data_IF_796471806662
#
_entry.id   IF_796471806662
#
_cell.length_a   1.000
_cell.length_b   1.000
_cell.length_c   1.000
_cell.angle_alpha   90.00
_cell.angle_beta   90.00
_cell.angle_gamma   90.00
#
_symmetry.space_group_name_H-M   'P 1'
#
loop_
_entity.id
_entity.type
_entity.pdbx_description
1 polymer ?
#
# COMPACT_ATOMS: atom_id res chain seq x y z
N UNK A 1 -27.33 5.30 -77.78
CA UNK A 1 -27.55 6.35 -76.84
C UNK A 1 -27.50 6.25 -75.31
N UNK A 2 -26.48 5.17 -74.10
CA UNK A 2 -26.45 4.78 -73.38
C UNK A 2 -25.84 5.66 -72.44
N UNK A 3 -26.66 6.03 -71.49
CA UNK A 3 -25.99 6.44 -70.02
C UNK A 3 -25.64 5.84 -69.02
N UNK A 4 -24.40 5.55 -68.61
CA UNK A 4 -23.80 4.76 -67.88
C UNK A 4 -23.78 5.71 -66.26
N UNK A 5 -24.70 5.42 -64.96
CA UNK A 5 -24.90 5.89 -63.93
C UNK A 5 -22.83 5.39 -63.41
N UNK A 6 -22.29 6.10 -62.84
CA UNK A 6 -21.28 6.08 -61.69
C UNK A 6 -21.81 5.84 -60.27
N UNK A 7 -21.42 4.88 -59.79
CA UNK A 7 -22.13 4.50 -58.24
C UNK A 7 -20.53 5.19 -57.40
N UNK A 8 -20.46 6.18 -57.31
CA UNK A 8 -19.41 6.75 -56.40
C UNK A 8 -19.74 5.54 -54.39
N UNK A 9 -18.87 4.86 -54.41
CA UNK A 9 -19.07 4.47 -53.17
C UNK A 9 -17.75 5.47 -51.85
N UNK A 10 -18.67 6.08 -50.82
CA UNK A 10 -17.87 6.62 -50.09
C UNK A 10 -17.56 5.74 -48.94
N UNK A 11 -16.05 5.71 -48.98
CA UNK A 11 -15.58 4.39 -48.18
C UNK A 11 -15.40 5.15 -46.68
N UNK A 12 -16.03 4.28 -45.61
CA UNK A 12 -16.25 5.23 -44.36
C UNK A 12 -15.01 4.48 -43.65
N UNK A 13 -13.98 5.10 -43.05
CA UNK A 13 -12.93 4.70 -42.31
C UNK A 13 -13.50 4.77 -41.32
N UNK A 14 -13.47 3.98 -40.45
CA UNK A 14 -13.71 4.48 -39.21
C UNK A 14 -12.35 3.69 -37.92
N UNK A 15 -11.67 5.30 -37.68
CA UNK A 15 -10.73 4.87 -36.81
C UNK A 15 -10.96 4.61 -35.34
N UNK A 16 -10.71 3.56 -34.91
CA UNK A 16 -10.67 2.66 -33.73
C UNK A 16 -9.12 3.28 -32.56
N UNK A 17 -9.83 4.46 -31.97
CA UNK A 17 -8.81 5.22 -31.28
C UNK A 17 -9.01 4.30 -29.98
N UNK A 18 -7.56 3.37 -30.15
CA UNK A 18 -6.89 3.16 -29.09
C UNK A 18 -6.83 3.92 -27.88
N UNK A 19 -7.56 4.33 -26.98
CA UNK A 19 -8.02 5.10 -25.79
C UNK A 19 -6.62 4.50 -24.90
N UNK A 20 -5.11 4.78 -24.61
CA UNK A 20 -4.27 4.39 -23.99
C UNK A 20 -4.49 5.28 -22.87
N UNK A 21 -5.06 4.00 -21.41
CA UNK A 21 -5.31 4.63 -20.39
C UNK A 21 -3.96 4.93 -19.58
N UNK A 22 -3.31 5.80 -19.69
CA UNK A 22 -2.41 5.96 -18.74
C UNK A 22 -2.42 5.40 -17.47
N UNK A 23 -1.55 4.71 -17.40
CA UNK A 23 -1.36 4.14 -15.20
C UNK A 23 -1.64 5.58 -14.03
N UNK A 24 -2.53 5.89 -13.96
CA UNK A 24 -2.81 6.72 -12.86
C UNK A 24 -1.83 6.76 -11.64
N UNK A 25 -1.49 7.84 -11.65
CA UNK A 25 -0.32 7.69 -10.50
C UNK A 25 -0.97 7.20 -9.37
N UNK A 26 -0.68 6.88 -8.10
CA UNK A 26 -1.18 6.20 -6.76
C UNK A 26 -2.06 7.41 -6.05
N UNK A 27 -3.49 7.65 -6.44
CA UNK A 27 -4.22 8.64 -6.19
C UNK A 27 -4.52 8.63 -4.58
N UNK A 28 -5.02 9.51 -3.68
CA UNK A 28 -5.74 9.22 -2.26
C UNK A 28 -6.05 8.50 -2.44
N UNK A 29 -7.16 8.14 -3.18
CA UNK A 29 -8.54 6.98 -2.79
C UNK A 29 -7.60 5.88 -3.09
N UNK A 30 -6.72 5.32 -3.74
CA UNK A 30 -5.92 4.41 -3.95
C UNK A 30 -5.06 3.82 -2.74
N UNK A 31 -4.44 5.31 -2.66
CA UNK A 31 -3.83 4.92 -0.67
C UNK A 31 -4.63 4.64 -0.07
N UNK A 32 -5.81 5.06 0.39
CA UNK A 32 -6.46 4.64 1.16
C UNK A 32 -6.95 3.49 1.16
N UNK A 33 -7.54 2.92 -0.20
CA UNK A 33 -7.47 1.51 0.11
C UNK A 33 -6.69 0.30 -0.12
N UNK A 34 -5.10 0.83 -0.24
CA UNK A 34 -3.95 0.27 0.12
C UNK A 34 -3.73 -0.29 1.70
N UNK A 35 -3.94 1.15 2.17
CA UNK A 35 -3.99 1.03 3.91
C UNK A 35 -5.33 0.22 4.53
N UNK A 36 -6.02 0.12 3.84
CA UNK A 36 -7.43 -0.26 4.36
C UNK A 36 -7.13 -2.03 3.96
N UNK A 37 -6.33 -2.21 2.70
CA UNK A 37 -5.72 -3.79 2.81
C UNK A 37 -4.91 -4.32 3.24
N UNK A 38 -3.74 -2.97 3.58
CA UNK A 38 -3.15 -3.49 4.70
C UNK A 38 -3.10 -3.94 5.90
N UNK A 39 -4.68 -3.25 6.79
CA UNK A 39 -4.47 -3.43 7.76
C UNK A 39 -5.42 -4.92 7.38
N UNK A 40 -6.36 -5.10 6.58
CA UNK A 40 -6.79 -6.59 6.56
C UNK A 40 -6.06 -7.80 6.83
N UNK A 41 -5.09 -7.33 5.96
CA UNK A 41 -4.24 -8.64 5.67
C UNK A 41 -3.10 -8.95 7.06
N UNK A 42 -2.92 -7.57 7.78
CA UNK A 42 -2.21 -8.00 9.10
C UNK A 42 -2.91 -8.33 9.67
N UNK A 43 -3.93 -8.34 9.97
CA UNK A 43 -4.56 -9.51 11.16
C UNK A 43 -4.94 -10.62 10.68
N UNK A 44 -4.59 -11.46 9.33
CA UNK A 44 -4.98 -12.20 8.86
C UNK A 44 -3.37 -13.05 9.44
N UNK A 45 -2.16 -12.47 10.15
CA UNK A 45 -1.22 -13.09 10.81
C UNK A 45 -0.08 -14.23 9.80
N UNK A 46 -0.36 -13.55 8.80
CA UNK A 46 0.72 -13.97 8.08
C UNK A 46 1.71 -13.20 6.93
N UNK A 47 2.82 -13.91 7.47
CA UNK A 47 3.85 -12.89 6.83
C UNK A 47 4.11 -13.03 5.50
N UNK A 48 3.42 -14.16 4.60
CA UNK A 48 3.54 -13.94 2.95
C UNK A 48 2.36 -12.67 2.48
N UNK A 49 1.41 -12.53 2.85
CA UNK A 49 0.73 -11.81 2.55
C UNK A 49 0.88 -10.50 2.85
N UNK A 50 1.40 -10.00 3.41
CA UNK A 50 1.66 -8.81 4.26
C UNK A 50 2.42 -8.70 3.56
N UNK A 51 3.62 -9.13 2.59
CA UNK A 51 4.94 -8.96 2.14
C UNK A 51 4.38 -8.61 0.80
N UNK A 52 3.33 -9.54 0.29
CA UNK A 52 3.11 -9.21 -0.87
C UNK A 52 2.32 -8.00 -1.27
N UNK A 53 2.10 -6.70 0.11
CA UNK A 53 1.75 -5.07 -0.29
C UNK A 53 2.89 -4.77 -0.47
N UNK A 54 3.99 -4.85 -0.23
CA UNK A 54 5.58 -4.48 -0.24
C UNK A 54 6.29 -4.01 -1.48
N UNK A 55 6.87 -3.61 -2.02
CA UNK A 55 7.56 -3.41 -3.42
C UNK A 55 8.72 -4.52 -3.26
N UNK A 56 9.63 -5.06 -3.88
CA UNK A 56 10.61 -5.92 -4.21
C UNK A 56 11.94 -5.17 -3.30
N UNK A 57 12.08 -3.72 -3.37
CA UNK A 57 13.02 -3.14 -3.09
C UNK A 57 12.65 -1.91 -1.60
N UNK A 58 11.80 -2.53 -0.90
CA UNK A 58 11.30 -1.69 -0.13
C UNK A 58 11.74 -1.87 1.39
N UNK A 59 11.33 -0.81 2.04
CA UNK A 59 12.28 -1.02 3.11
C UNK A 59 12.04 -0.54 4.61
N UNK A 60 11.85 -1.02 5.48
CA UNK A 60 11.32 -1.43 6.99
C UNK A 60 11.99 -0.91 7.75
N UNK A 61 11.22 0.24 8.73
CA UNK A 61 11.60 0.55 10.20
C UNK A 61 10.89 -0.19 11.07
N UNK A 62 10.49 -1.12 11.61
CA UNK A 62 9.20 -1.75 12.38
C UNK A 62 9.92 -1.12 13.16
N UNK A 63 8.12 -0.81 14.34
CA UNK A 63 7.89 -0.30 15.78
C UNK A 63 8.93 -0.67 17.05
N UNK A 64 9.49 -1.57 17.22
CA UNK A 64 10.14 -1.93 17.92
C UNK A 64 11.57 -2.76 17.82
N UNK A 65 11.91 -2.82 16.55
CA UNK A 65 13.03 -3.20 16.04
C UNK A 65 13.73 -2.52 15.69
N UNK A 66 15.21 -2.77 15.84
CA UNK A 66 16.22 -1.75 16.08
C UNK A 66 16.81 -2.17 14.65
N UNK A 67 16.67 -2.89 13.92
CA UNK A 67 17.17 -3.33 12.36
C UNK A 67 16.30 -2.93 11.53
N UNK A 68 16.54 -2.15 10.80
CA UNK A 68 16.06 -2.30 9.42
C UNK A 68 16.03 -3.23 8.22
N UNK A 69 14.70 -3.45 7.56
CA UNK A 69 14.77 -4.17 6.41
C UNK A 69 14.54 -3.76 5.38
N UNK A 70 15.25 -3.98 4.17
CA UNK A 70 15.42 -3.83 2.90
C UNK A 70 15.40 -4.35 1.79
N UNK A 71 15.01 -5.85 1.97
CA UNK A 71 14.67 -6.93 0.96
C UNK A 71 13.15 -7.58 1.39
N UNK A 72 12.87 -8.03 0.60
CA UNK A 72 11.86 -9.44 0.84
C UNK A 72 11.85 -10.62 1.99
N UNK A 73 13.07 -10.95 2.04
CA UNK A 73 13.61 -12.30 2.94
C UNK A 73 13.60 -11.65 4.65
N UNK A 74 14.00 -10.01 4.70
CA UNK A 74 14.25 -9.31 5.64
C UNK A 74 12.63 -8.69 6.18
N UNK A 75 12.07 -8.25 4.98
CA UNK A 75 10.75 -7.70 5.55
C UNK A 75 9.67 -9.31 5.97
N UNK A 76 10.01 -10.10 5.72
CA UNK A 76 9.33 -12.07 5.82
C UNK A 76 9.72 -11.87 7.21
N UNK A 77 11.20 -12.04 7.61
CA UNK A 77 11.40 -12.32 8.95
C UNK A 77 10.71 -11.27 9.88
N UNK A 78 11.43 -10.09 9.05
CA UNK A 78 10.37 -9.11 10.71
C UNK A 78 8.82 -9.43 10.96
N UNK A 79 7.76 -9.69 10.09
CA UNK A 79 6.43 -10.00 10.34
C UNK A 79 6.39 -11.52 11.42
N UNK A 80 7.24 -12.51 10.81
CA UNK A 80 7.82 -13.83 11.64
C UNK A 80 7.43 -13.63 12.61
N UNK A 81 8.99 -12.50 13.12
CA UNK A 81 8.97 -12.14 14.94
C UNK A 81 8.00 -11.76 15.36
N UNK A 82 7.43 -10.17 14.34
CA UNK A 82 6.15 -9.50 15.05
C UNK A 82 4.67 -10.54 15.36
N UNK A 83 4.69 -11.32 14.43
CA UNK A 83 3.17 -12.19 15.30
C UNK A 83 3.58 -13.30 15.84
N UNK A 84 4.88 -13.59 16.52
CA UNK A 84 5.19 -14.65 17.47
C UNK A 84 5.47 -13.70 18.97
N UNK A 85 5.50 -12.38 18.48
CA UNK A 85 5.85 -11.73 19.71
C UNK A 85 4.63 -11.09 20.02
N UNK A 86 3.50 -10.63 18.99
CA UNK A 86 2.12 -10.06 19.12
C UNK A 86 1.41 -10.90 18.71
N UNK A 87 0.87 -11.67 19.16
CA UNK A 87 -0.18 -12.59 18.93
C UNK A 87 -1.57 -12.05 18.68
N UNK A 88 -2.23 -12.10 17.30
CA UNK A 88 -3.42 -11.52 17.48
C UNK A 88 -3.48 -10.48 17.14
N UNK A 89 -2.24 -10.33 16.16
CA UNK A 89 -1.65 -8.76 15.81
C UNK A 89 -2.94 -7.95 15.21
N UNK A 90 -3.26 -6.55 15.11
CA UNK A 90 -4.51 -6.33 14.35
C UNK A 90 -3.67 -4.35 14.89
N UNK A 91 -4.74 -3.27 13.72
CA UNK A 91 -4.22 -2.21 13.53
C UNK A 91 -5.76 -1.36 13.55
N UNK A 92 -5.38 -0.19 14.44
CA UNK A 92 -6.30 0.79 14.00
C UNK A 92 -5.74 2.24 13.41
N UNK A 93 -6.19 2.63 12.48
CA UNK A 93 -5.40 3.89 12.21
C UNK A 93 -6.08 4.91 12.79
N UNK A 94 -5.67 6.02 12.91
CA UNK A 94 -6.10 7.81 13.21
C UNK A 94 -6.16 8.55 12.65
N UNK A 95 -5.62 9.57 12.72
CA UNK A 95 -5.24 10.25 11.80
C UNK A 95 -4.37 10.13 10.69
N UNK A 96 -5.35 10.52 9.61
CA UNK A 96 -4.11 10.23 8.42
C UNK A 96 -3.70 11.03 7.46
N UNK A 97 -2.61 11.62 7.21
CA UNK A 97 -2.44 12.51 6.48
C UNK A 97 -1.96 12.05 4.82
N UNK A 98 -2.62 11.72 4.06
CA UNK A 98 -2.62 11.05 2.70
C UNK A 98 -2.19 12.76 1.51
N UNK A 99 -0.73 12.46 0.86
CA UNK A 99 -0.42 13.39 0.03
C UNK A 99 0.37 12.89 -1.53
N UNK A 100 0.01 13.07 -2.36
CA UNK A 100 0.11 12.68 -3.50
C UNK A 100 1.55 13.73 -4.84
N UNK A 101 2.11 13.30 -5.00
CA UNK A 101 3.64 13.81 -5.59
C UNK A 101 3.65 13.05 -6.72
N UNK A 102 3.05 13.18 -7.89
CA UNK A 102 3.24 12.57 -9.31
C UNK A 102 2.96 11.27 -9.48
N UNK A 103 4.21 10.20 -8.95
CA UNK A 103 4.11 9.25 -9.65
C UNK A 103 4.16 8.13 -7.78
N UNK A 104 4.68 9.52 -6.99
CA UNK A 104 4.62 9.02 -5.56
C UNK A 104 3.36 8.88 -4.36
N UNK A 105 2.81 8.82 -3.55
CA UNK A 105 2.07 9.12 -2.42
C UNK A 105 2.69 8.94 -1.09
N UNK A 106 2.52 9.56 0.20
CA UNK A 106 3.01 9.62 0.92
C UNK A 106 1.92 9.56 2.26
N UNK A 107 1.62 8.43 2.88
CA UNK A 107 0.37 8.33 3.81
C UNK A 107 1.13 8.51 5.74
N UNK A 108 1.03 9.46 6.09
CA UNK A 108 1.44 9.88 7.65
C UNK A 108 0.40 9.85 8.69
N UNK A 109 0.86 9.68 9.95
CA UNK A 109 -0.06 9.90 11.17
C UNK A 109 -0.19 8.91 12.39
N UNK A 110 -0.77 8.94 12.74
CA UNK A 110 -0.98 7.76 13.75
C UNK A 110 -1.57 6.02 13.52
N UNK A 111 -1.15 5.39 14.16
CA UNK A 111 -2.06 3.83 14.56
C UNK A 111 -2.08 3.48 15.82
N UNK A 112 -2.55 2.55 16.52
CA UNK A 112 -2.78 1.76 17.10
C UNK A 112 -2.45 0.06 16.86
N UNK A 113 -1.58 -0.43 17.61
CA UNK A 113 -1.12 -1.78 17.37
C UNK A 113 -2.33 -2.45 18.87
N UNK A 114 -2.50 -3.94 18.15
CA UNK A 114 -3.37 -4.89 19.26
C UNK A 114 -3.22 -6.01 19.05
N UNK A 115 -2.96 -6.39 20.64
CA UNK A 115 -2.31 -7.90 20.46
C UNK A 115 -3.00 -8.71 21.80
N UNK A 116 -2.74 -9.86 21.71
CA UNK A 116 -3.40 -10.82 22.59
C UNK A 116 -2.47 -11.33 23.63
N UNK A 117 -2.19 -10.82 24.93
CA UNK A 117 -0.93 -11.57 25.33
C UNK A 117 -1.54 -11.78 26.76
N UNK A 118 -1.64 -13.22 27.45
CA UNK A 118 -1.58 -13.53 28.59
C UNK A 118 -3.19 -13.53 28.76
N UNK A 119 -3.95 -13.83 27.32
CA UNK A 119 -5.38 -13.95 27.78
C UNK A 119 -6.43 -12.21 27.88
N UNK A 120 -5.31 -11.19 27.81
CA UNK A 120 -5.85 -9.99 27.65
C UNK A 120 -5.45 -9.07 26.34
N UNK A 121 -6.13 -8.33 25.85
CA UNK A 121 -6.02 -7.10 25.19
C UNK A 121 -4.53 -6.31 25.34
N UNK A 122 -3.72 -6.20 24.56
CA UNK A 122 -2.79 -5.14 25.05
C UNK A 122 -3.05 -4.04 23.75
N UNK A 123 -1.99 -3.23 24.21
CA UNK A 123 -1.96 -2.09 22.63
C UNK A 123 -0.27 -1.55 22.48
N UNK A 124 -0.35 -1.24 21.67
CA UNK A 124 1.08 -0.24 21.34
C UNK A 124 0.72 1.34 20.37
N UNK A 125 0.39 2.47 20.95
CA UNK A 125 0.65 3.73 20.06
C UNK A 125 1.62 3.85 19.45
N UNK A 126 1.56 3.76 18.28
CA UNK A 126 2.79 4.74 17.65
C UNK A 126 2.19 5.74 16.09
N UNK A 127 2.93 6.05 15.67
CA UNK A 127 3.25 7.37 14.31
C UNK A 127 3.78 5.93 13.58
N UNK A 128 3.32 6.64 12.20
CA UNK A 128 3.94 5.93 11.25
C UNK A 128 4.33 6.64 9.82
N UNK A 129 4.91 6.23 8.88
CA UNK A 129 5.04 6.89 7.40
C UNK A 129 5.34 5.72 6.62
N UNK A 130 3.93 6.11 5.69
CA UNK A 130 4.23 4.92 4.58
C UNK A 130 4.84 5.98 2.81
N UNK A 131 5.41 5.03 1.93
CA UNK A 131 5.47 6.25 0.95
C UNK A 131 4.92 5.16 -0.22
N UNK A 132 4.39 5.00 -1.01
CA UNK A 132 3.71 4.36 -1.94
C UNK A 132 4.32 4.82 -3.82
N UNK A 133 4.21 3.34 -3.93
CA UNK A 133 4.44 3.69 -5.45
C UNK A 133 3.93 2.76 -6.33
N UNK A 134 3.48 3.52 -7.53
CA UNK A 134 2.49 2.70 -9.01
C UNK A 134 3.54 1.44 -9.40
N UNK A 135 3.21 0.21 -8.99
CA UNK A 135 3.41 -1.08 -9.64
C UNK A 135 2.47 -1.19 -10.13
N UNK A 136 2.44 -1.68 -11.57
CA UNK A 136 1.43 -2.27 -12.57
C UNK A 136 -0.12 -1.48 -11.89
N UNK A 137 -1.20 -1.96 -11.83
CA UNK A 137 -2.14 -2.04 -11.35
C UNK A 137 -2.41 -1.36 -9.86
N UNK A 138 -1.16 -1.74 -9.03
CA UNK A 138 -1.26 -1.13 -7.51
C UNK A 138 -0.36 -0.27 -7.45
N UNK A 139 -0.47 0.44 -5.96
CA UNK A 139 0.22 1.22 -4.87
C UNK A 139 0.61 0.50 -4.04
N UNK A 140 2.19 -0.06 -3.97
CA UNK A 140 3.04 -0.47 -3.37
C UNK A 140 3.67 -0.08 -2.26
N UNK A 141 4.04 -0.37 -0.94
CA UNK A 141 4.77 0.37 -0.16
C UNK A 141 6.07 -0.10 -0.20
N UNK A 142 6.49 1.05 -0.16
CA UNK A 142 8.78 0.92 -0.85
C UNK A 142 9.06 1.66 0.64
N UNK A 143 8.43 2.69 1.57
CA UNK A 143 9.09 2.81 2.53
C UNK A 143 7.80 2.91 3.64
N UNK A 144 8.45 1.98 4.79
CA UNK A 144 7.36 2.17 6.06
C UNK A 144 8.33 2.41 7.35
N UNK A 145 8.31 3.24 8.03
CA UNK A 145 9.14 3.58 9.18
C UNK A 145 7.58 4.04 10.15
N UNK A 146 7.89 3.42 11.07
CA UNK A 146 6.63 2.81 12.41
C UNK A 146 7.53 3.21 13.66
N UNK A 147 7.37 4.01 14.85
CA UNK A 147 8.07 4.10 15.45
C UNK A 147 6.65 4.33 16.72
N UNK A 148 7.03 3.63 18.45
CA UNK A 148 6.20 3.62 18.86
C UNK A 148 5.89 5.36 19.60
N UNK A 149 4.81 5.60 20.56
CA UNK A 149 5.17 6.69 20.79
C UNK A 149 5.72 7.22 21.89
N UNK A 150 6.99 8.34 22.01
CA UNK A 150 7.47 8.86 22.89
C UNK A 150 7.08 8.68 24.57
N UNK A 151 7.56 8.55 25.36
CA UNK A 151 7.19 8.70 26.65
C UNK A 151 6.59 10.53 27.03
N UNK A 152 5.84 10.92 27.74
CA UNK A 152 5.30 12.15 28.19
C UNK A 152 6.72 12.73 28.81
N UNK A 153 6.89 14.17 28.43
CA UNK A 153 8.24 15.01 29.00
C UNK A 153 7.93 14.69 30.68
N UNK A 154 9.00 14.44 31.41
CA UNK A 154 9.25 14.49 32.54
C UNK A 154 9.01 15.92 33.32
#
# INVERSE_FOLDING_TARGET
MQTRLGISGVVLVLSAGVSVQTATACSKEAVAGAVDRWTTVLAENNPDTIVALYSKDAVLWGTLSPTVRSDPAGLKSYFVGAYQTLPKLTVKFGEQFIRVYGDTAVNTGYYTLFYTKDGETKSIPARYSFTFVKEGNDCKIVDHHSSAMPAPPR
#
